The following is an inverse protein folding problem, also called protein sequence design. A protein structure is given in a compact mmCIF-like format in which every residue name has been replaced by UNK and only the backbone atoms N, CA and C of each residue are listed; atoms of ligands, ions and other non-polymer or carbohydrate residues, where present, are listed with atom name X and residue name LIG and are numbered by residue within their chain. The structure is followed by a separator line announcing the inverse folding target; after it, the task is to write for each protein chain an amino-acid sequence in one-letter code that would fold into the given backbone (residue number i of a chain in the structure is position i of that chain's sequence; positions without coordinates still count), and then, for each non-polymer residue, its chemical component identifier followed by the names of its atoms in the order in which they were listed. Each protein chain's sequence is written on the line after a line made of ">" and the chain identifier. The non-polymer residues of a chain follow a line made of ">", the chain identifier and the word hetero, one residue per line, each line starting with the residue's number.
data_IF_997635140417
#
_entry.id   IF_997635140417
#
_cell.length_a   1.000
_cell.length_b   1.000
_cell.length_c   1.000
_cell.angle_alpha   90.00
_cell.angle_beta   90.00
_cell.angle_gamma   90.00
#
_symmetry.space_group_name_H-M   'P 1'
#
loop_
_entity.id
_entity.type
_entity.pdbx_description
1 polymer ?
#
# COMPACT_ATOMS: atom_id res chain seq x y z
N UNK A 1 12.44 34.59 54.38
CA UNK A 1 13.32 33.45 53.07
C UNK A 1 12.03 32.59 53.01
N UNK A 2 11.40 32.75 52.01
CA UNK A 2 9.93 31.64 51.98
C UNK A 2 9.61 31.59 50.21
N UNK A 3 10.93 31.29 49.43
CA UNK A 3 10.91 30.98 47.85
C UNK A 3 11.66 29.79 47.44
N UNK A 4 11.70 28.58 48.27
CA UNK A 4 12.09 27.73 47.92
C UNK A 4 11.02 26.58 47.43
N UNK A 5 9.84 26.29 48.20
CA UNK A 5 9.01 25.41 47.67
C UNK A 5 8.04 25.44 46.27
N UNK A 6 7.94 26.32 46.33
CA UNK A 6 6.94 26.56 44.61
C UNK A 6 7.83 26.22 43.34
N UNK A 7 9.26 26.07 43.25
CA UNK A 7 10.40 25.95 42.23
C UNK A 7 10.20 24.45 41.96
N UNK A 8 10.13 23.74 43.21
CA UNK A 8 10.11 22.33 43.26
C UNK A 8 8.78 21.75 42.46
N UNK A 9 7.45 22.21 43.25
CA UNK A 9 6.72 21.90 42.76
C UNK A 9 6.07 22.30 40.94
N UNK A 10 6.72 23.29 40.49
CA UNK A 10 6.95 23.57 39.62
C UNK A 10 7.52 22.68 38.27
N UNK A 11 8.62 22.25 38.84
CA UNK A 11 9.78 21.32 38.19
C UNK A 11 8.52 19.96 38.22
N UNK A 12 7.99 19.34 39.39
CA UNK A 12 7.29 18.35 38.88
C UNK A 12 6.21 18.26 37.95
N UNK A 13 5.62 19.67 38.12
CA UNK A 13 4.27 19.70 37.40
C UNK A 13 4.63 19.53 35.57
N UNK A 14 6.02 20.49 35.79
CA UNK A 14 6.11 19.97 34.18
C UNK A 14 6.66 18.64 33.71
N UNK A 15 7.06 17.87 34.84
CA UNK A 15 7.46 16.37 34.09
C UNK A 15 6.40 15.47 34.38
N UNK A 16 5.48 15.83 34.89
CA UNK A 16 4.29 15.34 34.91
C UNK A 16 3.31 15.26 33.40
N UNK A 17 3.32 17.01 32.91
CA UNK A 17 2.96 17.44 31.75
C UNK A 17 3.79 16.60 30.49
N UNK A 18 4.86 16.65 30.81
CA UNK A 18 6.06 16.15 29.52
C UNK A 18 5.47 14.66 29.53
N UNK A 19 5.64 13.98 30.39
CA UNK A 19 5.28 12.39 30.45
C UNK A 19 3.88 11.80 29.94
N UNK A 20 2.60 13.16 30.62
CA UNK A 20 1.38 13.10 29.97
C UNK A 20 1.22 13.04 28.59
N UNK A 21 2.19 14.27 28.11
CA UNK A 21 2.12 14.10 26.42
C UNK A 21 2.84 12.75 25.73
N UNK A 22 3.99 12.45 26.37
CA UNK A 22 4.64 11.06 26.00
C UNK A 22 3.65 9.91 26.11
N UNK A 23 2.57 9.87 26.93
CA UNK A 23 2.10 8.78 26.97
C UNK A 23 0.51 8.80 26.14
N UNK A 24 0.29 10.25 25.80
CA UNK A 24 -0.80 9.99 25.00
C UNK A 24 -0.13 10.13 23.07
N UNK A 25 1.33 10.49 23.41
CA UNK A 25 1.93 10.41 22.05
C UNK A 25 1.98 8.83 21.42
N UNK A 26 2.55 8.00 22.76
CA UNK A 26 2.35 6.18 22.40
C UNK A 26 1.29 6.06 22.41
N UNK A 27 0.21 6.92 22.72
CA UNK A 27 -1.66 5.89 23.10
C UNK A 27 -2.11 6.29 21.48
N UNK A 28 -1.80 7.68 21.06
CA UNK A 28 -2.42 8.06 20.26
C UNK A 28 -1.63 7.60 18.48
N UNK A 29 -0.39 7.12 18.98
CA UNK A 29 0.39 6.30 17.90
C UNK A 29 0.37 5.33 17.79
N UNK A 30 -0.39 4.34 18.70
CA UNK A 30 -0.54 2.91 18.80
C UNK A 30 -1.98 3.13 18.13
N UNK A 31 -3.15 3.91 18.39
CA UNK A 31 -4.63 3.87 17.73
C UNK A 31 -3.93 4.18 16.56
N UNK A 32 -3.70 4.90 16.09
CA UNK A 32 -3.16 5.36 14.59
C UNK A 32 -2.76 4.55 13.71
N UNK A 33 -1.55 3.76 14.54
CA UNK A 33 -0.45 3.10 13.98
C UNK A 33 -1.29 1.96 12.71
N UNK A 34 -2.07 0.79 12.95
CA UNK A 34 -3.02 0.01 12.25
C UNK A 34 -3.33 1.08 10.95
N UNK A 35 -3.71 2.42 11.47
CA UNK A 35 -4.46 3.07 10.01
C UNK A 35 -3.87 4.14 9.39
N UNK A 36 -1.95 4.09 9.73
CA UNK A 36 -1.39 4.43 9.07
C UNK A 36 -0.20 3.63 8.25
N UNK A 37 -0.64 2.44 8.52
CA UNK A 37 0.01 1.78 7.80
C UNK A 37 -0.57 1.26 5.64
N UNK A 38 -0.58 2.08 5.50
CA UNK A 38 -0.97 2.39 3.89
C UNK A 38 -0.02 1.29 2.87
N UNK A 39 -0.06 -0.04 3.72
CA UNK A 39 0.67 -1.31 2.72
C UNK A 39 -0.19 -1.28 1.56
N UNK A 40 0.47 -1.24 0.38
CA UNK A 40 0.74 -0.94 -0.88
C UNK A 40 1.04 -2.50 -0.82
N UNK A 41 -0.16 -3.38 -1.01
CA UNK A 41 -0.36 -4.72 -1.34
C UNK A 41 -0.14 -5.61 -1.88
N UNK A 42 0.57 -6.17 -2.75
CA UNK A 42 0.97 -6.61 -4.53
C UNK A 42 0.64 -8.18 -4.44
N UNK A 43 -0.21 -8.96 -4.68
CA UNK A 43 -0.38 -9.89 -4.69
C UNK A 43 0.11 -10.81 -6.43
N UNK A 44 0.57 -10.86 -6.52
CA UNK A 44 1.38 -11.83 -7.67
C UNK A 44 0.37 -12.74 -8.50
N UNK A 45 -0.12 -12.56 -9.46
CA UNK A 45 -0.99 -14.17 -10.10
C UNK A 45 0.22 -14.56 -11.15
N UNK A 46 0.84 -14.21 -11.86
CA UNK A 46 2.18 -14.89 -12.25
C UNK A 46 2.96 -14.03 -13.14
N UNK A 47 4.25 -15.38 -13.30
CA UNK A 47 5.16 -14.37 -14.22
C UNK A 47 5.71 -15.60 -15.04
N UNK A 48 6.00 -14.85 -15.88
CA UNK A 48 6.33 -15.71 -17.47
C UNK A 48 7.36 -14.38 -18.16
N UNK A 49 8.63 -15.17 -18.50
CA UNK A 49 9.48 -14.46 -19.65
C UNK A 49 10.06 -13.22 -19.10
N UNK A 50 9.86 -12.72 -18.09
CA UNK A 50 10.78 -11.64 -17.29
C UNK A 50 9.64 -11.06 -16.85
N UNK A 51 8.76 -11.28 -17.45
CA UNK A 51 7.15 -10.16 -16.69
C UNK A 51 6.23 -11.32 -15.75
N UNK A 52 5.86 -10.08 -14.84
CA UNK A 52 5.17 -10.35 -13.46
C UNK A 52 3.68 -9.84 -13.84
N UNK A 53 2.65 -10.40 -13.25
CA UNK A 53 0.92 -9.85 -13.35
C UNK A 53 1.19 -9.68 -11.97
N UNK A 54 0.76 -8.60 -11.25
CA UNK A 54 0.33 -8.14 -10.31
C UNK A 54 -0.95 -7.76 -9.80
N UNK A 55 -1.72 -8.15 -8.67
CA UNK A 55 -2.87 -7.32 -8.58
C UNK A 55 -2.26 -6.34 -7.17
N UNK A 56 -2.04 -5.24 -7.30
CA UNK A 56 -2.08 -4.16 -6.86
C UNK A 56 -3.01 -3.54 -5.34
N UNK A 57 -3.41 -3.89 -4.44
CA UNK A 57 -4.34 -2.97 -3.21
C UNK A 57 -3.51 -2.04 -2.68
N UNK A 58 -4.32 -0.41 -3.07
CA UNK A 58 -3.22 0.48 -2.60
C UNK A 58 -4.45 0.94 -1.45
N UNK A 59 -3.83 0.86 0.22
CA UNK A 59 -4.09 1.32 0.92
C UNK A 59 -4.61 2.80 0.92
N UNK A 60 -5.77 3.38 1.56
CA UNK A 60 -6.18 4.53 1.81
C UNK A 60 -5.70 5.54 2.46
N UNK A 61 -4.27 6.11 1.34
CA UNK A 61 -3.26 7.25 2.27
C UNK A 61 -4.33 8.69 2.74
N UNK A 62 -4.26 8.47 3.90
CA UNK A 62 -4.88 10.14 4.57
C UNK A 62 -6.07 10.69 3.87
N UNK A 63 -5.68 11.09 2.81
CA UNK A 63 -7.31 11.99 1.24
C UNK A 63 -7.02 11.31 0.26
N UNK A 64 -6.67 9.98 0.17
CA UNK A 64 -6.57 8.97 -0.92
C UNK A 64 -8.02 8.37 -1.06
N UNK A 65 -8.71 8.09 -1.71
CA UNK A 65 -9.40 6.92 -1.99
C UNK A 65 -8.56 5.27 -2.31
N UNK A 66 -9.26 4.26 -1.68
CA UNK A 66 -8.54 3.21 -1.59
C UNK A 66 -8.57 2.66 -3.17
N UNK A 67 -7.77 2.41 -3.98
CA UNK A 67 -8.04 1.57 -5.39
C UNK A 67 -6.92 0.39 -5.75
N UNK A 68 -7.80 -0.16 -6.35
CA UNK A 68 -7.09 -1.58 -7.01
C UNK A 68 -6.94 -1.42 -8.58
N UNK A 69 -5.47 -1.84 -8.60
CA UNK A 69 -5.52 -1.97 -10.42
C UNK A 69 -4.54 -3.31 -10.38
N UNK A 70 -4.80 -4.06 -11.47
CA UNK A 70 -4.04 -5.11 -12.29
C UNK A 70 -2.88 -4.51 -12.79
N UNK A 71 -1.60 -4.82 -12.51
CA UNK A 71 -0.36 -4.37 -13.03
C UNK A 71 0.53 -5.61 -14.12
N UNK A 72 0.90 -5.35 -15.20
CA UNK A 72 1.96 -5.97 -16.03
C UNK A 72 2.82 -5.21 -16.09
N UNK A 73 4.17 -6.17 -15.68
CA UNK A 73 5.50 -5.23 -15.69
C UNK A 73 6.83 -6.13 -15.52
N UNK A 74 7.86 -5.40 -16.07
CA UNK A 74 9.02 -5.86 -15.47
C UNK A 74 9.15 -7.38 -14.06
N UNK A 75 9.61 -8.15 -13.75
CA UNK A 75 10.27 -8.46 -12.75
C UNK A 75 10.90 -8.04 -11.66
N UNK A 76 12.06 -7.27 -11.90
CA UNK A 76 12.56 -6.37 -11.10
C UNK A 76 12.15 -5.03 -10.64
N UNK A 77 10.63 -5.01 -11.10
CA UNK A 77 9.76 -3.74 -10.62
C UNK A 77 10.01 -2.51 -11.10
N UNK A 78 10.75 -2.48 -11.94
CA UNK A 78 11.21 -1.01 -13.48
C UNK A 78 9.74 -0.44 -13.70
N UNK A 79 9.39 -0.79 -14.97
CA UNK A 79 8.42 -0.68 -16.04
C UNK A 79 7.54 -1.52 -15.68
N UNK A 80 6.05 -0.54 -15.71
CA UNK A 80 4.53 -1.74 -15.67
C UNK A 80 3.48 -0.78 -16.86
N UNK A 81 2.66 -1.48 -17.04
CA UNK A 81 1.29 -0.93 -17.45
C UNK A 81 0.34 -1.48 -16.41
N UNK A 82 -0.43 -0.71 -16.11
CA UNK A 82 -1.61 -0.68 -15.18
C UNK A 82 -3.19 -0.70 -15.93
N UNK A 83 -3.99 -1.03 -15.35
CA UNK A 83 -5.51 -0.93 -15.82
C UNK A 83 -6.19 -0.88 -14.13
N UNK A 84 -7.26 -0.22 -13.99
CA UNK A 84 -8.34 -0.48 -13.05
C UNK A 84 -8.40 -1.66 -13.01
N UNK A 85 -8.61 -2.49 -11.63
CA UNK A 85 -9.19 -3.88 -11.55
C UNK A 85 -11.15 -3.75 -11.93
N UNK A 86 -11.23 -4.39 -12.76
CA UNK A 86 -12.43 -4.24 -13.06
C UNK A 86 -13.56 -5.77 -11.77
N UNK A 87 -12.41 -6.31 -11.59
CA UNK A 87 -12.55 -7.64 -11.15
C UNK A 87 -13.31 -7.74 -10.06
N UNK A 88 -13.96 -8.31 -9.31
CA UNK A 88 -14.90 -9.04 -7.79
C UNK A 88 -13.58 -9.22 -6.96
N UNK A 89 -13.71 -8.97 -5.62
CA UNK A 89 -12.91 -8.97 -4.55
C UNK A 89 -13.24 -10.84 -3.96
N UNK A 90 -12.32 -11.60 -4.77
CA UNK A 90 -12.46 -13.03 -4.36
C UNK A 90 -12.44 -13.77 -5.98
N UNK A 91 -12.72 -13.47 -6.64
CA UNK A 91 -12.47 -14.68 -7.52
C UNK A 91 -11.69 -15.00 -8.18
N UNK A 92 -11.57 -16.48 -8.31
CA UNK A 92 -10.12 -16.44 -8.51
C UNK A 92 -9.68 -16.08 -10.38
N UNK A 93 -8.55 -15.77 -10.36
CA UNK A 93 -8.00 -15.08 -11.60
C UNK A 93 -7.29 -16.13 -12.48
N UNK A 94 -7.77 -16.09 -14.16
CA UNK A 94 -7.18 -16.79 -14.90
C UNK A 94 -5.85 -15.91 -15.85
N UNK A 95 -4.62 -16.13 -15.53
CA UNK A 95 -3.30 -15.37 -16.37
C UNK A 95 -3.24 -16.25 -17.69
N UNK A 96 -3.30 -16.13 -18.74
CA UNK A 96 -2.91 -16.27 -20.20
C UNK A 96 -1.92 -15.61 -20.84
N UNK A 97 -0.96 -16.27 -21.25
CA UNK A 97 0.21 -15.69 -21.88
C UNK A 97 0.37 -16.23 -23.19
N UNK A 98 -0.83 -16.27 -24.26
CA UNK A 98 -0.61 -16.60 -25.48
C UNK A 98 -0.63 -15.37 -26.45
N UNK A 99 -0.27 -14.63 -26.56
CA UNK A 99 -0.19 -13.26 -27.52
C UNK A 99 0.20 -12.57 -26.92
N UNK A 100 0.34 -12.23 -25.91
CA UNK A 100 0.49 -10.90 -24.51
C UNK A 100 0.09 -11.78 -23.46
N UNK A 101 -0.45 -10.87 -22.51
CA UNK A 101 -1.11 -11.00 -21.00
C UNK A 101 -2.64 -10.96 -21.15
N UNK A 102 -3.47 -11.90 -21.11
CA UNK A 102 -4.67 -11.72 -20.86
C UNK A 102 -4.91 -12.11 -19.31
N UNK A 103 -5.65 -11.29 -18.14
CA UNK A 103 -6.58 -11.90 -17.25
C UNK A 103 -7.74 -11.58 -17.01
N UNK A 104 -8.36 -12.62 -16.10
CA UNK A 104 -9.78 -13.04 -16.69
C UNK A 104 -10.22 -13.37 -15.28
N UNK A 105 -11.44 -13.49 -15.02
CA UNK A 105 -12.41 -13.95 -14.10
C UNK A 105 -13.57 -15.13 -15.01
N UNK A 106 -13.53 -15.42 -16.60
CA UNK A 106 -14.08 -15.86 -16.99
C UNK A 106 -15.49 -14.87 -17.68
N UNK A 107 -15.77 -13.90 -16.91
CA UNK A 107 -16.69 -12.17 -17.06
C UNK A 107 -16.32 -11.24 -18.19
N UNK A 108 -15.30 -11.15 -17.13
CA UNK A 108 -14.54 -9.78 -17.75
C UNK A 108 -13.14 -10.59 -18.23
N UNK A 109 -12.08 -9.48 -19.14
CA UNK A 109 -10.84 -9.98 -19.79
C UNK A 109 -10.37 -8.25 -19.42
N UNK A 110 -9.32 -8.04 -19.06
CA UNK A 110 -8.06 -7.51 -19.17
C UNK A 110 -7.10 -7.95 -20.35
N UNK A 111 -6.67 -7.34 -21.25
CA UNK A 111 -5.73 -7.77 -22.24
C UNK A 111 -4.52 -6.86 -22.48
N UNK A 112 -3.16 -7.34 -22.53
CA UNK A 112 -2.29 -6.46 -23.17
C UNK A 112 -1.64 -7.52 -24.07
N UNK A 113 -1.26 -6.72 -25.26
CA UNK A 113 -0.69 -7.64 -26.36
C UNK A 113 0.41 -7.61 -26.30
N UNK A 114 1.57 -8.56 -27.11
CA UNK A 114 3.27 -8.50 -26.84
C UNK A 114 3.92 -6.96 -27.33
N UNK A 115 3.39 -7.03 -28.74
CA UNK A 115 3.80 -5.10 -29.35
C UNK A 115 3.88 -4.32 -28.07
N UNK A 116 2.73 -4.24 -27.10
CA UNK A 116 2.58 -2.58 -26.00
C UNK A 116 3.34 -3.20 -25.24
N UNK A 117 3.89 -4.76 -24.48
CA UNK A 117 4.75 -5.35 -23.28
C UNK A 117 5.94 -5.79 -23.73
N UNK A 118 6.44 -5.69 -24.99
CA UNK A 118 7.71 -5.63 -25.44
C UNK A 118 8.65 -4.25 -25.20
N UNK A 119 7.86 -2.65 -25.27
CA UNK A 119 8.07 -1.93 -25.20
C UNK A 119 8.39 -1.14 -23.38
N UNK A 120 8.31 -2.40 -22.46
CA UNK A 120 8.63 -2.46 -20.94
C UNK A 120 10.18 -3.00 -21.20
N UNK A 121 10.69 -3.27 -21.82
CA UNK A 121 12.49 -3.92 -22.12
C UNK A 121 12.97 -3.07 -23.01
N UNK A 122 12.53 -1.88 -23.57
CA UNK A 122 13.29 -0.78 -24.23
C UNK A 122 13.43 0.10 -23.12
#
# INVERSE_FOLDING_TARGET
>A
MESSSRKSRAGRVALAVVLGLLALGVLAGRVLSPNLLFATKADRLGCQDGLCVERVHRGERLFLAPYDEIRVGARDGGRFYSAKNPFDHGDPLTVDWTGGVRVTDGTVTLSWDAATLDRLGD
#
